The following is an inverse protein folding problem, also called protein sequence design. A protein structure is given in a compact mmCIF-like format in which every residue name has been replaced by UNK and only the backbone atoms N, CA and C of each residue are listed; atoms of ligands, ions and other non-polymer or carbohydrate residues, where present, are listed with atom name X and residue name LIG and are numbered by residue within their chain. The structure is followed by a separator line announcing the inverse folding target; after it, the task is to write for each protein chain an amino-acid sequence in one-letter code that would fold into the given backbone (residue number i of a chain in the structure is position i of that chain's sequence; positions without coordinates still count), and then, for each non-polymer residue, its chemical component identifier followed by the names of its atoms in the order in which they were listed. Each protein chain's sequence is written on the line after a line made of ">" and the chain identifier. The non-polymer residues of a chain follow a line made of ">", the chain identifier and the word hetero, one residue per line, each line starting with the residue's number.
data_IF_422528789091
#
_entry.id   IF_422528789091
#
_cell.length_a   1.000
_cell.length_b   1.000
_cell.length_c   1.000
_cell.angle_alpha   90.00
_cell.angle_beta   90.00
_cell.angle_gamma   90.00
#
_symmetry.space_group_name_H-M   'P 1'
#
loop_
_entity.id
_entity.type
_entity.pdbx_description
1 polymer ?
#
# COMPACT_ATOMS: atom_id res chain seq x y z
N UNK A 1 5.29 4.28 -7.18
CA UNK A 1 6.80 3.77 -6.33
C UNK A 1 7.09 2.91 -7.57
N UNK A 2 8.01 1.89 -7.51
CA UNK A 2 9.14 0.80 -8.36
C UNK A 2 8.42 0.24 -8.69
N UNK A 3 8.29 -0.62 -9.38
CA UNK A 3 7.56 -2.20 -9.79
C UNK A 3 8.00 -2.63 -8.61
N UNK A 4 9.21 -3.08 -8.13
CA UNK A 4 9.79 -4.02 -6.67
C UNK A 4 8.97 -3.72 -5.85
N UNK A 5 9.01 -2.32 -5.52
CA UNK A 5 8.39 -2.03 -4.07
C UNK A 5 6.58 -1.99 -4.31
N UNK A 6 6.23 -2.08 -5.55
CA UNK A 6 4.86 -2.42 -5.36
C UNK A 6 4.68 -3.98 -5.03
N UNK A 7 5.59 -4.92 -5.14
CA UNK A 7 5.95 -5.98 -5.26
C UNK A 7 6.01 -6.63 -3.97
N UNK A 8 6.84 -5.65 -3.34
CA UNK A 8 6.99 -6.12 -1.93
C UNK A 8 5.47 -5.97 -1.01
N UNK A 9 4.76 -4.75 -1.51
CA UNK A 9 3.79 -4.32 -0.53
C UNK A 9 2.88 -5.53 -0.79
N UNK A 10 2.35 -5.61 -1.97
CA UNK A 10 1.38 -7.10 -2.21
C UNK A 10 2.03 -8.33 -1.52
N UNK A 11 3.37 -8.63 -1.30
CA UNK A 11 3.62 -9.69 -0.77
C UNK A 11 3.23 -9.83 0.90
N UNK A 12 3.42 -8.37 1.30
CA UNK A 12 3.16 -8.17 2.64
C UNK A 12 1.69 -8.11 2.82
N UNK A 13 0.87 -7.92 2.17
CA UNK A 13 -0.42 -8.11 2.24
C UNK A 13 -0.84 -9.42 1.99
N UNK A 14 -0.33 -10.23 1.23
CA UNK A 14 -0.62 -11.36 0.91
C UNK A 14 -0.28 -12.69 2.32
N UNK A 15 1.19 -11.94 2.62
CA UNK A 15 1.60 -12.58 4.12
C UNK A 15 0.78 -12.76 5.44
N UNK A 16 0.36 -11.52 5.56
CA UNK A 16 -0.31 -10.98 6.32
C UNK A 16 -1.87 -10.98 6.53
N UNK A 17 -2.27 -11.26 5.57
CA UNK A 17 -3.98 -11.56 5.53
C UNK A 17 -4.23 -13.04 5.69
N UNK A 18 -5.42 -13.11 6.66
CA UNK A 18 -6.02 -14.48 6.95
C UNK A 18 -6.91 -15.32 6.30
N UNK A 19 -7.29 -16.09 6.37
CA UNK A 19 -8.39 -17.06 5.63
C UNK A 19 -9.33 -16.63 6.10
N UNK A 20 -10.17 -16.05 4.61
CA UNK A 20 -11.61 -15.68 4.55
C UNK A 20 -11.34 -14.04 4.64
N UNK A 21 -10.56 -13.06 4.64
CA UNK A 21 -9.97 -11.78 4.53
C UNK A 21 -9.85 -10.88 2.97
N UNK A 22 -11.14 -10.02 2.70
CA UNK A 22 -10.87 -9.68 1.44
C UNK A 22 -10.09 -8.46 1.43
N UNK A 23 -9.11 -8.26 0.69
CA UNK A 23 -8.36 -7.11 0.73
C UNK A 23 -8.57 -6.41 -1.15
N UNK A 24 -8.73 -5.20 -1.16
CA UNK A 24 -9.17 -4.57 -2.89
C UNK A 24 -8.22 -3.44 -2.43
N UNK A 25 -7.31 -3.72 -3.83
CA UNK A 25 -6.31 -2.64 -4.17
C UNK A 25 -6.67 -2.46 -5.15
N UNK A 26 -6.33 -1.04 -6.08
CA UNK A 26 -6.12 -0.83 -7.38
C UNK A 26 -4.27 -0.68 -7.56
N UNK A 27 -3.49 -1.07 -8.64
CA UNK A 27 -2.72 -0.39 -9.02
C UNK A 27 -2.41 0.45 -10.81
N UNK A 28 -2.53 2.15 -10.29
CA UNK A 28 -2.36 2.86 -11.84
C UNK A 28 -1.26 3.16 -12.72
N UNK A 29 -1.52 3.57 -13.84
CA UNK A 29 -0.42 3.10 -14.63
C UNK A 29 0.86 3.80 -14.19
N UNK A 30 1.02 5.31 -13.07
CA UNK A 30 1.58 5.69 -13.08
C UNK A 30 2.63 5.43 -11.71
N UNK A 31 2.39 3.62 -11.53
CA UNK A 31 2.43 2.98 -10.21
C UNK A 31 2.11 3.59 -8.77
N UNK A 32 0.99 4.39 -8.88
CA UNK A 32 0.63 4.06 -7.60
C UNK A 32 -0.19 2.99 -7.33
N UNK A 33 -0.29 3.41 -5.73
CA UNK A 33 -0.68 1.94 -5.13
C UNK A 33 -2.14 2.23 -4.20
N UNK A 34 -2.92 1.74 -4.42
CA UNK A 34 -4.08 2.25 -3.24
C UNK A 34 -4.97 1.29 -2.85
N UNK A 35 -5.21 1.04 -1.49
CA UNK A 35 -6.02 -0.01 -0.81
C UNK A 35 -6.93 0.54 -0.64
N UNK A 36 -8.59 0.40 -1.43
CA UNK A 36 -9.74 0.55 -1.21
C UNK A 36 -10.04 -0.25 0.45
N UNK A 37 -10.52 -1.25 0.52
CA UNK A 37 -10.65 -1.99 1.52
C UNK A 37 -9.74 -3.25 2.02
N UNK A 38 -8.80 -2.93 3.63
CA UNK A 38 -8.35 -4.16 4.30
C UNK A 38 -8.68 -3.80 5.68
N UNK A 39 -8.52 -5.59 6.09
CA UNK A 39 -8.24 -5.04 7.47
C UNK A 39 -7.59 -4.57 8.58
N UNK A 40 -7.23 -3.66 9.13
CA UNK A 40 -6.25 -2.67 10.04
C UNK A 40 -5.08 -3.18 10.39
N UNK A 41 -4.82 -4.65 10.30
CA UNK A 41 -3.75 -5.61 10.56
C UNK A 41 -2.93 -5.31 9.61
N UNK A 42 -3.65 -5.77 8.36
CA UNK A 42 -3.13 -5.73 7.08
C UNK A 42 -1.98 -4.54 6.44
N UNK A 43 -2.64 -3.21 6.85
CA UNK A 43 -2.47 -1.88 7.16
C UNK A 43 -1.20 -1.63 7.92
N UNK A 44 -1.27 -2.12 8.80
CA UNK A 44 0.03 -2.59 9.78
C UNK A 44 1.24 -3.25 9.18
N UNK A 45 0.83 -4.40 8.24
CA UNK A 45 1.89 -4.77 8.14
C UNK A 45 2.25 -4.35 6.89
N UNK A 46 2.13 -3.58 5.71
CA UNK A 46 2.54 -2.29 4.96
C UNK A 46 3.00 -1.13 5.73
N UNK A 47 2.90 -0.91 6.80
CA UNK A 47 3.78 0.26 7.70
C UNK A 47 5.25 -0.27 8.10
N UNK A 48 4.64 -1.91 9.16
CA UNK A 48 5.83 -2.57 9.84
C UNK A 48 7.01 -2.54 8.47
N UNK A 49 6.76 -3.02 6.93
CA UNK A 49 7.32 -3.12 5.74
C UNK A 49 8.25 -1.38 5.29
N UNK A 50 7.62 -0.53 6.15
CA UNK A 50 8.74 0.64 5.85
C UNK A 50 7.81 1.14 5.17
N UNK A 51 6.48 1.13 4.47
CA UNK A 51 5.56 2.04 3.83
C UNK A 51 5.10 2.96 4.32
N UNK A 52 4.95 4.08 3.45
CA UNK A 52 3.93 5.28 4.71
C UNK A 52 2.14 5.32 3.41
N UNK A 53 1.38 5.47 4.77
CA UNK A 53 0.27 5.64 4.39
C UNK A 53 -0.86 6.70 4.26
N UNK A 54 -1.43 7.33 3.23
CA UNK A 54 -2.28 8.49 3.45
C UNK A 54 -3.49 7.85 2.59
N UNK A 55 -4.67 8.64 3.40
CA UNK A 55 -5.89 8.50 3.29
C UNK A 55 -6.44 9.32 1.90
N UNK A 56 -6.68 9.37 0.97
CA UNK A 56 -7.26 10.04 -0.41
C UNK A 56 -8.97 9.62 -1.10
N UNK A 57 -9.71 10.71 -1.04
CA UNK A 57 -11.02 10.41 -1.70
C UNK A 57 -11.44 8.84 -1.58
N UNK A 58 -11.47 8.34 -0.47
CA UNK A 58 -12.05 7.09 0.34
C UNK A 58 -11.18 5.53 -0.29
N UNK A 59 -9.65 5.83 -0.23
CA UNK A 59 -8.80 4.75 -0.35
C UNK A 59 -7.49 5.04 0.78
N UNK A 60 -7.06 4.15 0.67
CA UNK A 60 -5.47 4.40 1.23
C UNK A 60 -4.49 3.84 0.52
N UNK A 61 -3.51 5.44 -0.07
CA UNK A 61 -2.09 5.88 -0.58
C UNK A 61 -1.08 4.97 -0.19
N UNK A 62 -0.60 4.27 -0.94
CA UNK A 62 0.28 3.74 -0.40
C UNK A 62 2.07 3.99 -1.06
N UNK A 63 2.83 4.50 -0.34
CA UNK A 63 3.84 5.61 -0.84
C UNK A 63 5.38 5.00 -0.06
N UNK A 64 6.25 4.95 -0.98
CA UNK A 64 7.77 4.34 -0.67
C UNK A 64 8.72 5.56 -0.01
N UNK A 65 9.33 5.56 1.13
CA UNK A 65 10.09 6.63 1.79
C UNK A 65 11.40 6.79 0.72
N UNK A 66 10.88 8.33 0.27
CA UNK A 66 11.63 8.69 -0.83
C UNK A 66 11.12 8.81 -2.08
N UNK A 67 10.22 9.16 -2.38
CA UNK A 67 8.94 9.66 -2.99
C UNK A 67 8.49 11.07 -2.65
N UNK A 68 9.19 12.22 -1.74
CA UNK A 68 9.00 13.24 -1.42
C UNK A 68 9.22 13.98 -2.94
N UNK A 69 8.13 14.70 -3.21
CA UNK A 69 8.15 15.76 -3.76
C UNK A 69 8.99 16.63 -2.91
N UNK A 70 10.19 17.36 -3.46
CA UNK A 70 10.88 18.85 -3.71
C UNK A 70 9.65 19.32 -3.92
N UNK A 71 8.91 19.77 -3.15
CA UNK A 71 8.17 21.20 -2.64
C UNK A 71 8.94 22.41 -3.14
N UNK A 72 8.91 23.02 -4.57
CA UNK A 72 10.10 24.10 -5.02
C UNK A 72 9.24 25.26 -3.79
#
# INVERSE_FOLDING_TARGET
>A
MSERSIREVVGLICESRRRGDVVTLSIGHDGRLSILTAPSYVLDAVTDGGYYLSAELGAVVVSAEGSGHEAA
#
